data_IF_315572444515
#
_entry.id   IF_315572444515
#
_cell.length_a   1.000
_cell.length_b   1.000
_cell.length_c   1.000
_cell.angle_alpha   90.00
_cell.angle_beta   90.00
_cell.angle_gamma   90.00
#
_symmetry.space_group_name_H-M   'P 1'
#
loop_
_entity.id
_entity.type
_entity.pdbx_description
1 polymer ?
#
# COMPACT_ATOMS: atom_id res chain seq x y z
N UNK A 1 59.98 12.18 -16.31
CA UNK A 1 60.69 10.98 -17.49
C UNK A 1 61.17 10.80 -16.27
N UNK A 2 60.91 9.44 -15.46
CA UNK A 2 61.62 8.47 -14.63
C UNK A 2 60.39 7.52 -14.10
N UNK A 3 60.81 6.18 -14.56
CA UNK A 3 59.56 4.86 -13.97
C UNK A 3 59.14 4.29 -12.95
N UNK A 4 58.48 4.55 -12.03
CA UNK A 4 58.40 3.83 -11.51
C UNK A 4 57.60 2.30 -11.29
N UNK A 5 58.82 1.46 -10.23
CA UNK A 5 58.72 0.16 -11.07
C UNK A 5 57.50 -0.29 -10.38
N UNK A 6 56.92 -1.64 -10.65
CA UNK A 6 56.30 -2.94 -10.66
C UNK A 6 56.18 -3.81 -9.34
N UNK A 7 55.48 -3.62 -8.58
CA UNK A 7 55.17 -4.47 -7.41
C UNK A 7 54.41 -5.23 -7.72
N UNK A 8 55.21 -6.36 -8.18
CA UNK A 8 54.56 -7.94 -8.07
C UNK A 8 55.06 -8.90 -6.99
N UNK A 9 53.63 -8.58 -5.67
CA UNK A 9 53.96 -9.34 -4.68
C UNK A 9 52.60 -10.79 -5.11
N UNK A 10 53.07 -11.80 -5.01
CA UNK A 10 52.85 -12.99 -5.06
C UNK A 10 53.07 -14.05 -3.64
N UNK A 11 51.28 -14.25 -2.92
CA UNK A 11 51.79 -15.56 -1.89
C UNK A 11 50.37 -15.97 -1.95
N UNK A 12 50.42 -17.16 -2.09
CA UNK A 12 49.50 -17.97 -2.34
C UNK A 12 48.80 -17.97 -0.81
N UNK A 13 47.34 -18.08 -0.80
CA UNK A 13 46.59 -19.12 0.36
C UNK A 13 46.18 -20.53 0.03
N UNK A 14 46.45 -21.39 0.51
CA UNK A 14 45.98 -23.07 -0.24
C UNK A 14 44.74 -23.11 0.71
N UNK A 15 43.78 -23.99 -0.24
CA UNK A 15 42.87 -24.79 0.41
C UNK A 15 42.92 -25.33 2.12
N UNK A 16 42.07 -24.81 2.93
CA UNK A 16 41.00 -25.89 3.83
C UNK A 16 39.60 -25.74 3.65
N UNK A 17 40.45 -27.09 2.73
CA UNK A 17 38.83 -27.89 3.10
C UNK A 17 38.60 -28.69 4.08
N UNK A 18 37.71 -28.11 5.27
CA UNK A 18 37.03 -29.12 6.01
C UNK A 18 35.89 -29.90 5.46
N UNK A 19 36.07 -31.19 5.30
CA UNK A 19 34.76 -31.66 5.06
C UNK A 19 34.57 -32.37 6.43
N UNK A 20 33.74 -32.77 7.13
CA UNK A 20 33.17 -32.92 8.46
C UNK A 20 31.31 -33.11 8.44
N UNK A 21 31.14 -33.82 7.86
CA UNK A 21 29.38 -34.69 8.14
C UNK A 21 28.23 -34.12 9.09
N UNK A 22 26.94 -34.08 8.39
CA UNK A 22 25.93 -33.68 9.26
C UNK A 22 25.27 -34.42 10.74
N UNK A 23 25.27 -33.61 11.59
CA UNK A 23 24.22 -34.12 12.59
C UNK A 23 23.11 -34.13 12.35
N UNK A 24 22.22 -34.82 12.15
CA UNK A 24 20.89 -35.45 11.80
C UNK A 24 20.37 -35.10 13.35
N UNK A 25 19.71 -34.70 13.96
CA UNK A 25 18.86 -34.11 14.88
C UNK A 25 17.43 -34.57 15.22
N UNK A 26 16.68 -35.80 14.79
CA UNK A 26 15.68 -36.00 14.93
C UNK A 26 15.05 -35.97 16.31
N UNK A 27 14.55 -34.68 16.77
CA UNK A 27 13.81 -34.86 18.19
C UNK A 27 12.61 -34.51 18.07
N UNK A 28 11.73 -35.90 17.69
CA UNK A 28 10.35 -35.63 17.74
C UNK A 28 9.87 -35.19 19.65
N UNK A 29 9.81 -34.70 19.92
CA UNK A 29 8.75 -33.79 20.93
C UNK A 29 7.30 -33.72 20.62
N UNK A 30 6.72 -35.29 21.39
CA UNK A 30 5.43 -35.26 21.24
C UNK A 30 5.13 -34.74 22.69
N UNK A 31 4.38 -33.42 22.13
CA UNK A 31 3.33 -32.90 23.35
C UNK A 31 1.82 -33.14 23.34
N UNK A 32 1.61 -34.21 23.85
CA UNK A 32 0.26 -34.39 24.19
C UNK A 32 -0.06 -33.56 25.61
N UNK A 33 -0.93 -32.96 25.20
CA UNK A 33 -1.85 -32.10 26.26
C UNK A 33 -3.60 -31.63 25.54
N UNK A 34 -4.50 -32.66 25.87
CA UNK A 34 -4.99 -32.72 26.64
C UNK A 34 -5.93 -31.69 27.49
N UNK A 35 -6.88 -31.37 26.75
CA UNK A 35 -8.05 -30.67 27.50
C UNK A 35 -7.85 -29.29 27.93
N UNK A 36 -8.51 -28.56 27.57
CA UNK A 36 -10.37 -28.18 27.86
C UNK A 36 -11.03 -27.45 27.38
N UNK A 37 -12.29 -28.02 26.90
CA UNK A 37 -13.64 -27.29 26.57
C UNK A 37 -13.65 -25.90 26.72
N UNK A 38 -13.98 -25.33 26.66
CA UNK A 38 -14.53 -23.55 26.61
C UNK A 38 -15.59 -24.03 25.62
N UNK A 39 -16.56 -23.75 25.38
CA UNK A 39 -17.99 -24.31 25.08
C UNK A 39 -17.99 -22.55 24.88
N UNK A 40 -17.66 -22.27 23.96
CA UNK A 40 -17.70 -20.85 23.26
C UNK A 40 -18.90 -20.94 22.27
N UNK A 41 -20.29 -20.64 22.54
CA UNK A 41 -21.86 -20.14 22.36
C UNK A 41 -21.36 -19.45 21.36
N UNK A 42 -21.86 -20.75 19.89
CA UNK A 42 -22.19 -19.92 18.32
C UNK A 42 -23.19 -18.99 18.78
N UNK A 43 -23.01 -17.77 18.66
CA UNK A 43 -23.74 -16.94 18.21
C UNK A 43 -24.31 -17.07 16.88
N UNK A 44 -25.70 -17.38 16.14
CA UNK A 44 -26.15 -17.34 14.90
C UNK A 44 -25.74 -16.09 14.29
N UNK A 45 -25.29 -16.15 13.82
CA UNK A 45 -24.98 -15.05 13.29
C UNK A 45 -26.03 -14.68 12.04
N UNK A 46 -27.54 -14.33 12.13
CA UNK A 46 -28.10 -14.52 11.21
C UNK A 46 -27.71 -13.14 10.36
N UNK A 47 -27.29 -13.83 8.82
CA UNK A 47 -26.87 -13.54 8.26
C UNK A 47 -27.69 -12.77 7.25
N UNK A 48 -27.81 -11.43 7.43
CA UNK A 48 -28.82 -10.43 7.00
C UNK A 48 -27.93 -10.23 5.52
N UNK A 49 -28.07 -11.36 4.30
CA UNK A 49 -27.88 -11.07 3.14
C UNK A 49 -29.43 -10.70 2.80
N UNK A 50 -30.08 -9.00 2.82
CA UNK A 50 -30.90 -8.68 1.65
C UNK A 50 -30.32 -9.22 0.48
N UNK A 51 -30.79 -10.50 -0.18
CA UNK A 51 -30.64 -10.44 -1.65
C UNK A 51 -31.03 -9.03 -2.03
N UNK A 52 -30.19 -8.60 -2.84
CA UNK A 52 -30.49 -7.32 -3.36
C UNK A 52 -30.26 -7.71 -5.22
N UNK A 53 -31.39 -8.73 -5.20
CA UNK A 53 -32.32 -8.64 -6.97
C UNK A 53 -31.61 -7.53 -7.00
N UNK A 54 -30.93 -8.04 -8.04
CA UNK A 54 -30.21 -6.53 -9.58
C UNK A 54 -32.04 -6.32 -9.84
N UNK A 55 -32.06 -5.33 -9.46
CA UNK A 55 -33.48 -4.17 -9.86
C UNK A 55 -32.40 -3.85 -11.89
N UNK A 56 -32.75 -4.98 -12.43
CA UNK A 56 -32.53 -4.87 -13.67
C UNK A 56 -33.48 -3.34 -13.60
N UNK A 57 -33.02 -2.47 -14.88
CA UNK A 57 -33.72 -1.34 -15.06
C UNK A 57 -34.86 -1.81 -16.37
N UNK A 58 -35.79 -1.98 -16.02
CA UNK A 58 -37.66 -1.94 -16.79
C UNK A 58 -36.69 -0.72 -17.36
N UNK A 59 -36.29 -0.26 -18.73
CA UNK A 59 -36.90 0.16 -19.88
C UNK A 59 -38.28 -0.14 -19.70
N UNK A 60 -38.55 1.05 -19.24
CA UNK A 60 -40.28 2.10 -19.88
C UNK A 60 -41.08 2.57 -19.27
N UNK A 61 -41.04 3.48 -19.67
CA UNK A 61 -42.52 4.25 -19.50
C UNK A 61 -42.66 5.03 -18.13
N UNK A 62 -41.62 6.31 -17.59
CA UNK A 62 -42.15 6.98 -16.85
C UNK A 62 -41.49 8.48 -16.96
N UNK A 63 -42.66 8.81 -18.32
CA UNK A 63 -42.77 10.33 -18.15
C UNK A 63 -42.02 11.40 -18.82
N UNK A 64 -42.53 11.29 -19.85
CA UNK A 64 -42.50 13.05 -21.04
C UNK A 64 -43.47 13.87 -20.05
N UNK A 65 -42.70 14.70 -20.51
CA UNK A 65 -43.43 16.21 -19.75
C UNK A 65 -43.87 16.76 -18.12
N UNK A 66 -42.58 16.39 -17.36
CA UNK A 66 -42.66 17.31 -16.17
C UNK A 66 -41.25 18.69 -16.89
N UNK A 67 -41.76 19.58 -16.76
CA UNK A 67 -40.90 21.05 -17.28
C UNK A 67 -39.96 21.19 -16.42
N UNK A 68 -39.91 20.73 -14.99
CA UNK A 68 -38.51 21.04 -14.37
C UNK A 68 -37.79 19.78 -14.19
N UNK A 69 -37.84 18.73 -14.36
CA UNK A 69 -36.81 17.89 -15.01
C UNK A 69 -36.15 18.18 -16.42
N UNK A 70 -36.51 18.90 -17.30
CA UNK A 70 -35.86 19.43 -18.23
C UNK A 70 -35.08 20.68 -17.99
N UNK A 71 -35.56 21.32 -16.76
CA UNK A 71 -34.69 22.14 -16.26
C UNK A 71 -33.60 21.76 -16.05
N UNK A 72 -33.18 20.72 -14.85
CA UNK A 72 -32.66 20.36 -14.25
C UNK A 72 -31.24 19.57 -15.45
N UNK A 73 -31.92 18.44 -16.18
CA UNK A 73 -31.08 17.63 -17.67
C UNK A 73 -29.93 19.06 -18.07
N UNK A 74 -31.27 19.75 -18.47
CA UNK A 74 -30.34 21.24 -18.95
C UNK A 74 -29.22 21.88 -18.52
N UNK A 75 -29.31 21.70 -17.35
CA UNK A 75 -27.86 22.14 -16.23
C UNK A 75 -26.89 20.67 -16.13
N UNK A 76 -27.23 19.55 -16.60
CA UNK A 76 -26.05 18.71 -16.37
C UNK A 76 -25.50 18.12 -17.75
N UNK A 77 -26.40 18.68 -18.72
CA UNK A 77 -26.04 18.47 -19.66
C UNK A 77 -24.88 19.51 -20.27
N UNK A 78 -24.93 20.86 -19.61
CA UNK A 78 -24.60 21.97 -19.65
C UNK A 78 -22.85 21.75 -19.79
N UNK A 79 -22.42 21.10 -19.66
CA UNK A 79 -21.18 21.56 -19.79
C UNK A 79 -20.38 20.03 -19.97
N UNK A 80 -20.84 19.35 -21.32
CA UNK A 80 -19.87 18.63 -22.10
C UNK A 80 -18.74 19.49 -22.95
N UNK A 81 -17.51 20.05 -22.40
CA UNK A 81 -16.74 20.62 -23.04
C UNK A 81 -16.49 19.94 -24.05
N UNK A 82 -16.82 21.04 -24.95
CA UNK A 82 -16.40 20.27 -26.88
C UNK A 82 -15.51 19.03 -26.69
N UNK A 83 -15.49 17.80 -26.89
CA UNK A 83 -14.09 17.66 -27.14
C UNK A 83 -12.91 18.26 -28.38
N UNK A 84 -12.08 18.82 -27.49
CA UNK A 84 -11.17 19.95 -28.11
C UNK A 84 -10.79 19.37 -29.65
N UNK A 85 -11.02 19.18 -30.47
CA UNK A 85 -11.23 18.71 -31.59
C UNK A 85 -9.86 19.24 -32.16
N UNK A 86 -8.64 19.05 -31.70
CA UNK A 86 -7.21 19.93 -32.45
C UNK A 86 -6.87 20.75 -31.21
N UNK A 87 -6.74 20.63 -30.16
CA UNK A 87 -5.52 21.11 -29.31
C UNK A 87 -4.16 20.59 -30.00
N UNK A 88 -3.81 21.09 -30.66
CA UNK A 88 -2.56 20.84 -31.16
C UNK A 88 -1.67 21.43 -30.09
N UNK A 89 -1.20 20.00 -29.64
CA UNK A 89 -0.62 19.66 -28.41
C UNK A 89 0.72 20.45 -28.67
N UNK A 90 0.89 21.45 -28.02
CA UNK A 90 2.95 21.88 -28.09
C UNK A 90 3.91 20.75 -27.89
N UNK A 91 4.54 21.00 -28.38
CA UNK A 91 5.43 19.06 -28.41
C UNK A 91 5.71 19.01 -26.73
N UNK A 92 5.71 18.32 -26.04
CA UNK A 92 6.08 17.88 -24.66
C UNK A 92 7.43 18.26 -24.61
N UNK A 93 8.22 18.46 -23.71
CA UNK A 93 9.08 18.78 -23.10
C UNK A 93 10.02 17.78 -23.02
N UNK A 94 9.32 16.09 -22.65
CA UNK A 94 9.92 14.78 -22.78
C UNK A 94 9.31 14.22 -23.25
N UNK A 95 10.12 13.29 -23.73
CA UNK A 95 10.13 12.17 -24.64
C UNK A 95 10.35 10.99 -23.99
N UNK A 96 8.93 10.46 -24.13
CA UNK A 96 8.99 8.93 -23.28
C UNK A 96 9.77 7.81 -23.96
N UNK A 97 10.61 7.72 -22.92
CA UNK A 97 12.49 6.46 -23.80
C UNK A 97 11.02 4.59 -23.58
N UNK A 98 10.91 4.69 -22.70
CA UNK A 98 10.40 3.36 -22.24
C UNK A 98 8.89 3.02 -21.53
N UNK A 99 8.07 1.86 -21.16
CA UNK A 99 6.90 1.64 -21.08
C UNK A 99 7.19 -0.29 -20.48
N UNK A 100 7.22 -0.22 -19.26
CA UNK A 100 7.15 -1.73 -18.55
C UNK A 100 6.06 -2.10 -17.11
N UNK A 101 5.97 -2.55 -17.53
CA UNK A 101 4.98 -3.26 -16.20
C UNK A 101 5.56 -4.37 -14.80
N UNK A 102 5.60 -3.58 -14.05
CA UNK A 102 5.93 -3.74 -12.70
C UNK A 102 5.30 -4.60 -12.13
N UNK A 103 5.84 -6.05 -12.14
CA UNK A 103 5.60 -6.83 -11.10
C UNK A 103 5.91 -7.89 -9.87
N UNK A 104 5.53 -8.26 -8.63
CA UNK A 104 5.84 -9.12 -7.99
C UNK A 104 7.07 -10.54 -8.82
N UNK A 105 7.67 -10.72 -7.75
CA UNK A 105 8.51 -11.62 -8.22
C UNK A 105 7.29 -13.15 -8.63
N UNK A 106 6.56 -13.14 -7.76
CA UNK A 106 5.34 -14.21 -7.52
C UNK A 106 4.22 -13.83 -8.04
N UNK A 107 4.11 -12.83 -9.07
CA UNK A 107 2.98 -12.03 -9.76
C UNK A 107 1.89 -11.36 -8.67
N UNK A 108 1.96 -11.58 -7.65
CA UNK A 108 1.18 -10.75 -6.09
C UNK A 108 1.61 -9.79 -5.75
N UNK A 109 2.63 -9.35 -6.11
CA UNK A 109 2.74 -8.29 -6.07
C UNK A 109 2.46 -6.92 -6.61
N UNK A 110 2.50 -5.67 -5.88
CA UNK A 110 2.07 -4.08 -6.42
C UNK A 110 2.74 -3.26 -6.49
N UNK A 111 3.55 -2.52 -7.24
CA UNK A 111 4.35 -1.48 -7.39
C UNK A 111 3.69 -0.35 -6.33
N UNK A 112 4.30 -0.32 -4.96
CA UNK A 112 3.88 1.19 -4.03
C UNK A 112 4.78 2.28 -4.41
N UNK A 113 5.70 2.28 -4.53
CA UNK A 113 6.57 3.42 -5.28
C UNK A 113 7.97 2.84 -5.61
N UNK A 114 8.59 4.32 -6.38
CA UNK A 114 9.67 3.84 -7.29
C UNK A 114 10.33 5.07 -6.46
N UNK A 115 11.79 4.42 -6.63
CA UNK A 115 13.09 5.89 -6.48
C UNK A 115 14.10 5.51 -7.95
N UNK A 116 14.86 6.87 -7.99
CA UNK A 116 16.30 6.50 -9.39
C UNK A 116 17.43 6.87 -8.41
N UNK A 117 18.22 6.12 -8.89
CA UNK A 117 19.80 6.28 -8.05
C UNK A 117 20.61 6.82 -8.69
N UNK A 118 21.86 7.75 -8.30
CA UNK A 118 22.94 8.07 -8.75
C UNK A 118 23.19 7.78 -10.38
N UNK A 119 23.11 6.36 -10.40
CA UNK A 119 23.32 5.80 -11.85
C UNK A 119 22.16 5.80 -12.82
N UNK A 120 21.10 6.15 -12.40
CA UNK A 120 20.01 6.27 -13.24
C UNK A 120 18.90 4.93 -13.20
N UNK A 121 19.42 4.10 -12.43
CA UNK A 121 18.60 2.81 -12.61
C UNK A 121 17.65 2.96 -11.82
N UNK A 122 16.04 2.21 -11.69
CA UNK A 122 15.29 1.92 -11.02
C UNK A 122 15.14 1.21 -10.01
N UNK A 123 14.62 1.95 -8.62
CA UNK A 123 14.34 0.87 -7.77
C UNK A 123 13.04 0.89 -7.33
N UNK A 124 12.02 0.18 -7.48
CA UNK A 124 10.69 -0.20 -7.45
C UNK A 124 10.44 -1.14 -5.92
N UNK A 125 9.52 -0.19 -5.05
CA UNK A 125 8.91 -1.09 -4.23
C UNK A 125 7.69 -1.62 -3.94
N UNK A 126 8.17 -3.40 -4.26
CA UNK A 126 6.91 -4.21 -4.62
C UNK A 126 6.53 -4.96 -3.29
N UNK A 127 4.84 -4.50 -2.85
CA UNK A 127 4.35 -5.38 -1.95
C UNK A 127 3.20 -5.15 -1.88
N UNK A 128 2.08 -5.64 -0.68
CA UNK A 128 1.28 -5.67 -0.95
C UNK A 128 0.00 -4.52 -1.23
N UNK A 129 -1.13 -4.78 -1.92
CA UNK A 129 -1.77 -3.55 -1.97
C UNK A 129 -2.12 -2.86 -0.87
N UNK A 130 -1.75 -1.45 -0.73
CA UNK A 130 -1.62 -0.47 0.55
C UNK A 130 -3.63 -0.66 0.48
N UNK A 131 -4.15 -1.30 1.36
CA UNK A 131 -5.45 -0.99 2.10
C UNK A 131 -5.13 0.33 2.90
N UNK A 132 -5.72 1.02 3.04
CA UNK A 132 -6.26 2.39 3.97
C UNK A 132 -7.47 2.15 4.56
N UNK A 133 -7.64 1.73 5.66
CA UNK A 133 -8.39 1.38 6.82
C UNK A 133 -8.28 0.82 8.23
N UNK A 134 -9.01 0.66 9.05
CA UNK A 134 -8.77 0.16 10.32
C UNK A 134 -9.02 -1.18 10.08
N UNK A 135 -8.08 -1.75 10.50
CA UNK A 135 -8.33 -3.50 10.51
C UNK A 135 -8.22 -4.89 9.15
N UNK A 136 -7.57 -3.93 8.45
CA UNK A 136 -6.77 -4.76 6.85
C UNK A 136 -5.94 -4.97 7.28
N UNK A 137 -5.23 -6.04 7.84
CA UNK A 137 -4.11 -5.82 7.48
C UNK A 137 -3.83 -6.38 6.33
N UNK A 138 -2.25 -6.12 5.75
CA UNK A 138 -1.89 -6.43 4.08
C UNK A 138 -2.11 -8.58 4.09
N UNK A 139 -2.79 -8.39 2.93
CA UNK A 139 -3.32 -9.72 2.55
C UNK A 139 -1.68 -10.82 2.67
N UNK A 140 -1.43 -11.76 3.44
CA UNK A 140 -0.17 -12.18 3.90
C UNK A 140 0.56 -13.04 2.77
N UNK A 141 0.17 -12.94 1.64
CA UNK A 141 0.37 -14.02 0.36
C UNK A 141 1.13 -12.33 -0.84
N UNK A 142 1.45 -11.49 -0.47
CA UNK A 142 2.01 -10.65 -1.26
C UNK A 142 3.53 -10.71 -1.43
N UNK A 143 4.45 -10.41 -2.12
CA UNK A 143 5.78 -10.43 -1.92
C UNK A 143 6.81 -9.11 -1.54
N UNK A 144 7.68 -9.19 -0.71
CA UNK A 144 7.82 -8.50 0.10
C UNK A 144 9.60 -8.04 -0.09
N UNK A 145 9.22 -7.41 -1.65
CA UNK A 145 10.93 -6.93 -2.62
C UNK A 145 11.36 -5.92 -3.02
N UNK A 146 12.19 -5.09 -2.57
CA UNK A 146 13.22 -4.31 -3.95
C UNK A 146 13.66 -5.03 -5.27
N UNK A 147 12.97 -4.42 -6.43
CA UNK A 147 13.18 -4.76 -7.82
C UNK A 147 13.99 -3.77 -8.12
N UNK A 148 15.73 -4.08 -8.69
CA UNK A 148 15.98 -3.10 -9.09
C UNK A 148 15.94 -3.27 -10.68
N UNK A 149 16.00 -2.10 -11.95
CA UNK A 149 15.55 -2.06 -13.10
C UNK A 149 16.81 -0.94 -13.50
N UNK A 150 17.62 -1.48 -14.53
CA UNK A 150 18.50 -0.41 -15.14
C UNK A 150 17.50 0.46 -16.30
N UNK A 151 18.25 1.66 -16.60
CA UNK A 151 17.04 2.93 -17.07
C UNK A 151 16.47 2.69 -18.36
N UNK A 152 16.62 1.05 -18.96
CA UNK A 152 16.22 0.73 -20.26
C UNK A 152 14.61 0.46 -19.26
N UNK A 153 14.50 -0.07 -18.30
CA UNK A 153 13.54 -0.91 -17.45
C UNK A 153 13.71 -2.57 -17.69
N UNK A 154 15.24 -3.04 -17.70
CA UNK A 154 15.78 -4.39 -17.42
C UNK A 154 15.91 -4.84 -16.12
N UNK A 155 15.31 -5.73 -15.71
CA UNK A 155 15.29 -6.62 -14.40
C UNK A 155 16.53 -6.54 -13.81
N UNK A 156 17.84 -6.43 -13.00
CA UNK A 156 18.96 -6.58 -12.49
C UNK A 156 18.75 -7.52 -11.13
N UNK A 157 18.24 -6.99 -10.09
CA UNK A 157 18.52 -7.58 -9.00
C UNK A 157 16.90 -7.51 -8.32
N UNK A 158 17.07 -8.61 -7.62
CA UNK A 158 15.92 -8.13 -6.36
C UNK A 158 16.26 -8.35 -5.00
N UNK A 159 15.76 -7.70 -4.28
CA UNK A 159 15.93 -7.66 -2.84
C UNK A 159 15.11 -7.83 -1.60
N UNK A 160 14.83 -9.21 -0.88
CA UNK A 160 13.64 -9.61 -0.25
C UNK A 160 13.40 -8.87 1.06
N UNK A 161 12.53 -8.63 1.46
CA UNK A 161 12.35 -8.03 2.75
C UNK A 161 11.37 -8.33 3.70
N UNK A 162 11.72 -8.09 4.87
CA UNK A 162 11.33 -8.78 6.00
C UNK A 162 9.98 -7.78 6.27
N UNK A 163 9.13 -6.99 5.73
CA UNK A 163 8.41 -6.37 6.05
C UNK A 163 7.85 -5.66 4.72
N UNK A 164 6.21 -5.01 4.51
CA UNK A 164 5.47 -5.02 3.49
C UNK A 164 6.03 -3.19 3.04
N UNK A 165 7.13 -3.11 1.62
CA UNK A 165 7.55 -1.98 1.57
C UNK A 165 6.55 -0.89 0.77
N UNK A 166 6.03 0.26 1.02
CA UNK A 166 5.23 1.15 0.83
C UNK A 166 5.80 2.19 0.21
N UNK A 167 6.94 2.98 0.55
CA UNK A 167 7.90 4.20 0.39
C UNK A 167 9.36 3.56 -0.41
N UNK A 168 9.62 4.34 -0.62
CA UNK A 168 11.50 3.83 -1.06
C UNK A 168 11.90 5.21 -1.10
N UNK A 169 13.38 5.62 -1.13
CA UNK A 169 13.84 6.63 -0.86
C UNK A 169 15.49 6.58 -1.76
N UNK A 170 16.17 7.40 -2.38
CA UNK A 170 17.62 7.14 -2.22
C UNK A 170 18.30 8.50 -1.46
N UNK A 171 19.54 8.31 -1.31
CA UNK A 171 20.23 9.38 -0.03
C UNK A 171 21.27 9.49 -1.19
N UNK A 172 21.84 10.80 -0.79
CA UNK A 172 23.21 11.10 -1.73
C UNK A 172 24.14 10.25 -1.75
N UNK A 173 24.29 9.35 -0.80
CA UNK A 173 25.10 8.29 -0.97
C UNK A 173 25.58 6.95 -1.85
N UNK A 174 23.72 7.16 -2.62
CA UNK A 174 22.94 5.61 -2.61
C UNK A 174 22.61 4.84 -1.61
N UNK A 175 22.51 5.24 -0.72
CA UNK A 175 22.15 4.89 0.51
C UNK A 175 20.44 4.89 0.47
N UNK A 176 19.99 3.32 -0.06
CA UNK A 176 18.81 3.01 -0.05
C UNK A 176 17.47 3.28 0.95
N UNK A 177 16.68 4.11 1.16
CA UNK A 177 15.67 4.07 2.50
C UNK A 177 14.57 3.44 2.00
N UNK A 178 14.29 2.04 2.88
CA UNK A 178 12.71 1.57 2.51
C UNK A 178 11.97 1.88 3.37
N UNK A 179 11.02 2.73 3.96
CA UNK A 179 10.05 2.33 4.62
C UNK A 179 8.48 1.65 4.48
N UNK A 180 7.93 0.84 5.19
CA UNK A 180 6.61 0.31 5.45
C UNK A 180 6.45 -0.81 6.69
N UNK A 181 5.15 -0.62 7.38
CA UNK A 181 4.31 -1.72 8.08
C UNK A 181 4.88 -0.53 9.60
N UNK A 182 5.60 0.24 9.43
CA UNK A 182 5.89 0.78 10.68
C UNK A 182 6.92 0.81 10.87
N UNK A 183 7.99 0.40 9.85
CA UNK A 183 9.21 0.15 9.76
C UNK A 183 10.38 1.00 8.82
N UNK A 184 11.43 1.11 9.19
CA UNK A 184 12.22 1.60 8.28
C UNK A 184 13.76 1.25 7.87
N UNK A 185 13.88 0.86 7.20
CA UNK A 185 15.02 0.00 6.49
C UNK A 185 16.26 0.87 5.52
N UNK A 186 17.40 0.56 6.38
CA UNK A 186 18.23 1.30 5.26
C UNK A 186 19.34 -0.28 4.84
N UNK A 187 19.12 -0.06 3.43
CA UNK A 187 19.71 -1.36 2.38
C UNK A 187 21.40 -0.61 1.79
N UNK A 188 22.11 -0.78 1.85
CA UNK A 188 23.48 -0.89 0.84
C UNK A 188 22.99 -1.07 -0.54
N UNK A 189 23.97 -0.06 -1.59
CA UNK A 189 23.75 -0.43 -2.56
C UNK A 189 24.17 -1.88 -3.15
N UNK A 190 24.17 -3.14 -2.22
CA UNK A 190 24.42 -4.49 -2.83
C UNK A 190 22.76 -5.36 -2.37
N UNK A 191 21.90 -4.12 -1.85
CA UNK A 191 20.66 -4.94 -0.93
C UNK A 191 20.76 -5.31 -0.04
N UNK A 192 21.68 -5.45 0.78
CA UNK A 192 22.04 -6.33 2.45
C UNK A 192 21.01 -5.11 3.21
N UNK A 193 20.48 -5.87 3.82
CA UNK A 193 19.68 -4.51 5.14
C UNK A 193 21.05 -4.12 6.15
N UNK A 194 21.51 -3.03 6.62
CA UNK A 194 22.56 -2.65 7.21
C UNK A 194 21.70 -2.45 8.67
N UNK A 195 20.75 -1.78 8.84
CA UNK A 195 19.88 -1.49 9.67
C UNK A 195 18.39 -1.52 9.60
N UNK A 196 17.64 -1.84 10.74
CA UNK A 196 15.99 -1.81 10.64
C UNK A 196 15.66 -1.13 11.86
N UNK A 197 14.93 -0.05 11.87
CA UNK A 197 14.77 0.69 12.83
C UNK A 197 12.79 0.91 12.99
N UNK A 198 12.21 0.64 13.56
CA UNK A 198 10.68 0.63 13.91
C UNK A 198 10.54 2.22 14.18
N UNK A 199 9.23 2.81 13.47
CA UNK A 199 9.33 4.46 13.29
C UNK A 199 8.84 5.01 14.65
N UNK A 200 9.17 5.92 15.58
CA UNK A 200 8.79 6.54 16.26
C UNK A 200 7.88 6.77 16.58
N UNK A 201 7.57 7.46 15.83
CA UNK A 201 5.51 7.81 15.57
C UNK A 201 4.54 6.30 15.74
N UNK A 202 5.01 5.23 15.02
CA UNK A 202 4.23 4.40 15.17
C UNK A 202 4.57 3.61 17.04
N UNK A 203 5.48 3.60 17.26
CA UNK A 203 5.63 2.87 18.22
C UNK A 203 4.76 4.30 19.35
N UNK A 204 5.01 5.16 19.17
CA UNK A 204 3.69 6.31 20.10
C UNK A 204 2.01 5.93 20.19
N UNK A 205 1.95 5.53 18.77
CA UNK A 205 0.37 5.44 18.41
C UNK A 205 -0.39 4.02 18.81
N UNK A 206 0.83 2.84 18.71
CA UNK A 206 0.75 1.68 18.90
C UNK A 206 0.33 1.34 20.65
N UNK A 207 1.40 2.47 21.68
CA UNK A 207 1.29 2.87 23.07
C UNK A 207 0.13 3.46 23.66
N UNK A 208 -0.98 4.06 22.50
CA UNK A 208 -1.82 4.99 23.50
C UNK A 208 -3.22 4.10 22.47
N UNK A 209 -3.53 3.03 22.53
CA UNK A 209 -4.47 2.44 21.94
C UNK A 209 -6.06 2.93 22.18
N UNK A 210 -5.49 2.85 23.61
CA UNK A 210 -7.04 2.99 24.00
C UNK A 210 -7.56 4.63 24.28
N UNK A 211 -6.54 5.30 24.19
CA UNK A 211 -6.42 6.55 24.32
C UNK A 211 -6.86 7.68 22.75
N UNK A 212 -6.84 6.58 21.79
CA UNK A 212 -6.78 6.84 20.67
C UNK A 212 -8.51 6.49 20.22
N UNK A 213 -8.76 5.22 20.98
CA UNK A 213 -9.89 4.65 20.59
C UNK A 213 -11.34 6.09 21.43
N UNK A 214 -10.84 6.31 22.67
CA UNK A 214 -11.54 7.15 23.56
C UNK A 214 -11.85 8.20 22.44
N UNK A 215 -10.87 8.90 21.92
CA UNK A 215 -10.86 10.23 21.04
C UNK A 215 -11.66 10.04 20.12
N UNK A 216 -11.76 9.27 19.95
CA UNK A 216 -12.07 8.77 18.41
C UNK A 216 -13.92 8.30 18.73
N UNK A 217 -14.54 7.95 19.90
CA UNK A 217 -15.26 8.16 20.49
C UNK A 217 -16.17 9.14 20.61
N UNK A 218 -15.05 10.07 21.07
CA UNK A 218 -15.56 11.91 21.84
C UNK A 218 -15.76 12.00 20.31
N UNK A 219 -15.12 12.41 19.33
CA UNK A 219 -14.84 12.73 17.92
C UNK A 219 -16.73 12.15 17.52
N UNK A 220 -16.62 11.57 17.78
CA UNK A 220 -18.06 10.58 16.94
C UNK A 220 -19.17 10.82 18.17
N UNK A 221 -19.58 11.28 19.15
CA UNK A 221 -20.19 11.90 19.88
C UNK A 221 -20.57 13.32 19.67
N UNK A 222 -19.44 13.77 19.82
CA UNK A 222 -19.40 15.54 19.72
C UNK A 222 -20.51 15.44 17.81
N UNK A 223 -19.58 14.90 16.88
CA UNK A 223 -20.51 14.63 15.45
C UNK A 223 -21.61 14.45 15.71
N UNK A 224 -22.54 13.56 16.47
CA UNK A 224 -23.58 13.51 16.38
C UNK A 224 -24.39 13.96 17.27
N UNK A 225 -24.12 14.90 17.63
CA UNK A 225 -24.85 15.89 18.85
C UNK A 225 -24.96 17.35 18.14
N UNK A 226 -24.25 17.66 17.30
CA UNK A 226 -24.11 18.21 15.91
C UNK A 226 -24.87 18.16 15.45
N UNK A 227 -25.35 16.84 14.73
CA UNK A 227 -26.07 16.48 13.39
C UNK A 227 -27.65 16.37 14.43
N UNK A 228 -27.91 16.32 15.79
CA UNK A 228 -29.11 16.16 16.02
C UNK A 228 -29.50 18.18 16.58
N UNK A 229 -28.65 18.67 16.83
CA UNK A 229 -28.98 20.10 16.77
C UNK A 229 -29.39 20.49 15.89
N UNK A 230 -28.68 20.56 14.44
CA UNK A 230 -29.19 20.71 13.11
C UNK A 230 -30.54 20.20 12.73
N UNK A 231 -30.69 18.85 13.37
CA UNK A 231 -32.24 18.20 12.64
C UNK A 231 -33.26 18.81 13.30
N UNK A 232 -33.08 19.14 14.70
CA UNK A 232 -33.91 19.98 15.52
C UNK A 232 -34.06 21.29 15.18
N UNK A 233 -33.02 22.07 15.00
CA UNK A 233 -33.28 23.30 14.23
C UNK A 233 -33.90 23.68 13.18
N UNK A 234 -33.97 22.23 12.21
CA UNK A 234 -34.76 22.51 10.76
C UNK A 234 -36.07 21.98 11.08
N UNK A 235 -36.62 20.84 11.74
CA UNK A 235 -37.84 21.10 12.38
C UNK A 235 -38.48 22.04 12.88
N UNK A 236 -37.89 22.74 13.68
CA UNK A 236 -38.59 24.17 14.40
C UNK A 236 -38.79 25.14 12.80
N UNK A 237 -37.94 24.90 12.13
CA UNK A 237 -38.07 25.93 10.69
C UNK A 237 -39.24 25.40 9.72
N UNK A 238 -39.32 24.29 9.83
CA UNK A 238 -40.80 23.72 9.46
C UNK A 238 -42.06 23.90 9.92
N UNK A 239 -41.80 23.60 11.26
CA UNK A 239 -43.29 23.99 12.19
C UNK A 239 -43.34 25.52 11.65
N UNK A 240 -42.59 26.46 12.07
CA UNK A 240 -42.79 27.65 11.68
C UNK A 240 -43.62 28.32 9.98
N UNK A 241 -43.09 27.48 9.32
CA UNK A 241 -43.64 27.84 8.02
C UNK A 241 -44.76 26.79 7.59
N UNK A 242 -45.44 26.14 8.29
CA UNK A 242 -46.59 25.69 8.36
C UNK A 242 -47.80 25.96 9.46
N UNK A 243 -47.56 27.42 9.96
CA UNK A 243 -48.88 28.34 10.65
C UNK A 243 -49.17 29.58 9.55
#
# INVERSE_FOLDING_TARGET
MTPFAAFRGWVNNAAVRHAVLPITVAAAVAIVGAGTSAEEQAVPAKRLTPARKAVQPTDDTIAENNPLLQLFSALITGNETPANPAATSEPATHTRQSEFLVKGHDDKGWLQSFAVDSQGRLLAAVGSRATYGVGTSATPAATREVQVFSAEGKPLAHWPLDFDPQRIAVGPKDEVFVAGSGKIARIDKSGKVIVQVDSPHIGALLGDREALRESAEQQRKQMINTYQEVQKSMEQQKGFLEK
#
